data_IF_874174099490
#
_entry.id   IF_874174099490
#
_cell.length_a   1.000
_cell.length_b   1.000
_cell.length_c   1.000
_cell.angle_alpha   90.00
_cell.angle_beta   90.00
_cell.angle_gamma   90.00
#
_symmetry.space_group_name_H-M   'P 1'
#
loop_
_entity.id
_entity.type
_entity.pdbx_description
1 polymer ?
#
# COMPACT_ATOMS: atom_id res chain seq x y z
N UNK A 1 -15.39 -1.63 -12.22
CA UNK A 1 -14.59 -2.78 -12.00
C UNK A 1 -13.66 -2.41 -10.14
N UNK A 2 -14.05 -3.07 -9.24
CA UNK A 2 -13.51 -2.90 -7.74
C UNK A 2 -12.10 -3.04 -7.82
N UNK A 3 -11.85 -1.58 -7.66
CA UNK A 3 -10.61 -1.08 -7.32
C UNK A 3 -10.09 -2.03 -6.16
N UNK A 4 -8.73 -2.72 -5.83
CA UNK A 4 -8.32 -3.08 -4.68
C UNK A 4 -8.46 -2.04 -3.65
N UNK A 5 -9.24 -2.41 -2.21
CA UNK A 5 -9.63 -1.79 -1.40
C UNK A 5 -8.21 -1.05 -0.69
N UNK A 6 -7.37 -0.32 -0.70
CA UNK A 6 -6.41 0.86 -0.33
C UNK A 6 -5.85 0.11 0.74
N UNK A 7 -6.35 0.14 1.93
CA UNK A 7 -6.17 -0.97 2.81
C UNK A 7 -5.44 -1.88 2.88
N UNK A 8 -5.88 -2.78 1.75
CA UNK A 8 -5.15 -4.25 1.30
C UNK A 8 -4.05 -3.83 0.20
N UNK A 9 -3.62 -2.74 -0.48
CA UNK A 9 -2.52 -2.03 -0.89
C UNK A 9 -1.53 -1.76 -0.04
N UNK A 10 -2.09 -0.63 1.19
CA UNK A 10 -1.20 -0.30 2.38
C UNK A 10 -0.64 -1.91 3.31
N UNK A 11 -1.27 -2.57 3.59
CA UNK A 11 -0.63 -4.00 4.43
C UNK A 11 0.12 -4.60 3.70
N UNK A 12 0.33 -4.63 2.07
CA UNK A 12 1.37 -5.47 1.34
C UNK A 12 2.34 -4.67 1.35
N UNK A 13 2.35 -3.17 0.97
CA UNK A 13 3.44 -1.97 1.19
C UNK A 13 4.10 -2.60 2.50
N UNK A 14 3.47 -2.46 3.84
CA UNK A 14 3.98 -2.32 5.17
C UNK A 14 4.52 -4.15 4.93
N UNK A 15 4.42 -4.93 4.36
CA UNK A 15 4.79 -6.40 4.33
C UNK A 15 6.07 -6.67 3.75
N UNK A 16 6.02 -5.92 2.13
CA UNK A 16 7.02 -5.54 1.40
C UNK A 16 8.47 -5.34 1.98
N UNK A 17 8.15 -3.80 2.71
CA UNK A 17 9.80 -3.07 3.48
C UNK A 17 10.32 -3.97 4.78
N UNK A 18 9.12 -5.09 5.52
CA UNK A 18 9.11 -5.42 6.72
C UNK A 18 10.02 -6.91 6.33
N UNK A 19 9.90 -7.47 4.86
CA UNK A 19 10.70 -8.61 4.17
C UNK A 19 11.92 -8.16 3.53
N UNK A 20 11.93 -6.84 3.31
CA UNK A 20 12.88 -6.13 2.44
C UNK A 20 14.45 -6.04 4.01
N UNK A 21 13.38 -5.59 5.06
CA UNK A 21 14.72 -5.40 6.04
C UNK A 21 15.17 -6.86 6.51
N UNK A 22 14.32 -7.64 6.36
CA UNK A 22 14.85 -9.53 6.99
C UNK A 22 15.61 -9.92 6.19
N UNK A 23 15.72 -9.72 4.71
CA UNK A 23 16.32 -10.29 4.16
C UNK A 23 17.49 -9.74 3.65
N UNK A 24 18.00 -7.94 4.15
CA UNK A 24 19.25 -7.30 4.51
C UNK A 24 19.80 -8.21 5.96
N UNK A 25 18.91 -8.99 6.69
CA UNK A 25 19.75 -9.24 7.78
C UNK A 25 19.92 -10.67 7.74
N UNK A 26 19.07 -11.49 6.67
CA UNK A 26 19.03 -12.76 6.35
C UNK A 26 19.39 -12.84 5.02
N UNK A 27 20.25 -12.87 4.11
CA UNK A 27 20.14 -12.94 3.29
C UNK A 27 20.05 -14.19 2.24
N UNK A 28 20.57 -15.64 3.39
CA UNK A 28 20.49 -16.85 2.58
C UNK A 28 19.25 -17.79 3.33
N UNK A 29 18.00 -16.65 3.99
CA UNK A 29 17.23 -17.37 4.77
C UNK A 29 16.37 -17.18 3.04
N UNK A 30 16.01 -18.84 2.87
CA UNK A 30 15.36 -19.34 1.40
C UNK A 30 13.26 -18.97 1.65
N UNK A 31 13.30 -18.80 2.71
CA UNK A 31 11.63 -18.39 3.39
C UNK A 31 11.35 -16.70 3.06
N UNK A 32 12.50 -16.14 3.68
CA UNK A 32 12.33 -15.06 3.90
C UNK A 32 12.60 -14.55 2.30
N UNK A 33 13.27 -15.19 1.80
CA UNK A 33 13.53 -14.38 0.11
C UNK A 33 11.79 -14.85 -0.85
N UNK A 34 11.38 -16.25 -0.65
CA UNK A 34 10.27 -16.24 -1.01
C UNK A 34 8.89 -15.78 -1.11
N UNK A 35 9.19 -15.44 0.27
CA UNK A 35 8.47 -14.15 1.23
C UNK A 35 8.43 -12.95 0.12
N UNK A 36 9.41 -12.11 0.31
CA UNK A 36 9.88 -10.97 -0.14
C UNK A 36 9.18 -10.95 -1.81
N UNK A 37 9.59 -11.55 -2.75
CA UNK A 37 9.43 -12.18 -3.68
C UNK A 37 8.01 -12.47 -4.56
N UNK A 38 6.91 -13.34 -3.10
CA UNK A 38 5.53 -13.50 -3.35
C UNK A 38 5.18 -12.16 -3.18
N UNK A 39 5.33 -11.37 -1.95
CA UNK A 39 4.36 -10.27 -1.85
C UNK A 39 4.80 -9.43 -2.98
N UNK A 40 5.99 -9.37 -3.56
CA UNK A 40 6.06 -8.29 -4.19
C UNK A 40 5.72 -8.51 -5.52
N UNK A 41 5.67 -9.87 -6.07
CA UNK A 41 4.39 -10.34 -6.86
C UNK A 41 2.95 -9.80 -6.79
N UNK A 42 2.55 -10.65 -5.69
CA UNK A 42 1.03 -9.41 -5.20
C UNK A 42 0.82 -7.90 -5.48
N UNK A 43 1.77 -7.03 -5.39
CA UNK A 43 2.00 -5.68 -5.76
C UNK A 43 2.04 -5.87 -7.36
N UNK A 44 3.24 -6.24 -7.84
CA UNK A 44 2.78 -6.39 -9.50
C UNK A 44 1.11 -6.52 -9.76
N UNK A 45 0.45 -7.32 -9.41
CA UNK A 45 -0.78 -8.25 -9.45
C UNK A 45 -1.83 -6.57 -9.83
N UNK A 46 -1.68 -6.85 -8.36
CA UNK A 46 -2.61 -5.09 -7.84
C UNK A 46 -2.37 -3.86 -8.52
N UNK A 47 -1.25 -3.53 -8.78
CA UNK A 47 -0.58 -1.94 -9.83
C UNK A 47 -0.76 -2.55 -11.30
N UNK A 48 -1.18 -3.73 -11.61
CA UNK A 48 -0.78 -3.43 -12.97
C UNK A 48 0.66 -3.62 -13.73
N UNK A 49 1.65 -3.84 -12.95
CA UNK A 49 3.09 -3.27 -13.18
C UNK A 49 3.97 -4.89 -13.41
N UNK A 50 5.23 -4.61 -14.45
CA UNK A 50 6.09 -5.59 -14.31
C UNK A 50 7.31 -5.65 -13.55
N UNK A 51 7.44 -5.00 -12.90
CA UNK A 51 8.33 -4.83 -11.78
C UNK A 51 7.90 -4.76 -10.00
N UNK A 52 8.47 -5.10 -8.83
CA UNK A 52 8.09 -4.92 -8.08
C UNK A 52 8.39 -3.65 -7.57
N UNK A 53 9.67 -3.23 -7.95
CA UNK A 53 10.27 -1.61 -7.74
C UNK A 53 8.85 -0.61 -8.42
N UNK A 54 8.44 -1.18 -9.31
CA UNK A 54 7.34 -0.27 -10.43
C UNK A 54 6.32 -0.24 -9.84
N UNK A 55 5.99 -1.40 -9.05
CA UNK A 55 4.58 -1.87 -8.41
C UNK A 55 4.45 -1.04 -7.13
N UNK A 56 5.66 -0.79 -6.44
CA UNK A 56 5.85 -0.27 -5.02
C UNK A 56 5.67 1.03 -5.25
N UNK A 57 5.85 2.04 -6.32
CA UNK A 57 6.22 3.39 -6.69
C UNK A 57 4.62 3.50 -6.92
N UNK A 58 4.09 2.67 -7.87
CA UNK A 58 2.45 2.81 -8.25
C UNK A 58 1.77 2.98 -7.27
N UNK A 59 2.09 1.63 -5.81
CA UNK A 59 0.95 1.79 -4.66
C UNK A 59 1.24 2.68 -4.09
N UNK A 60 2.48 3.75 -3.89
CA UNK A 60 2.82 4.69 -2.99
C UNK A 60 2.05 6.10 -3.17
N UNK A 61 2.20 5.85 -4.98
CA UNK A 61 1.47 7.22 -5.61
C UNK A 61 -0.03 6.92 -5.19
N UNK A 62 -0.42 5.89 -5.57
CA UNK A 62 -2.09 5.11 -5.17
C UNK A 62 -2.66 5.71 -4.26
N UNK A 63 -1.87 5.56 -2.98
CA UNK A 63 -2.32 5.57 -1.45
C UNK A 63 -2.15 7.17 -1.26
N UNK A 64 -1.14 7.79 -1.81
CA UNK A 64 -1.01 9.46 -1.43
C UNK A 64 -2.29 9.85 -1.75
N UNK A 65 -2.68 9.65 -3.23
CA UNK A 65 -3.77 10.23 -4.18
C UNK A 65 -5.03 10.26 -2.97
N UNK A 66 -5.36 8.57 -2.35
CA UNK A 66 -5.83 8.82 -1.35
C UNK A 66 -6.16 9.38 -0.22
N UNK A 67 -5.04 9.53 0.43
CA UNK A 67 -4.76 10.48 1.63
C UNK A 67 -5.25 12.03 1.22
N UNK A 68 -5.10 12.49 -0.03
CA UNK A 68 -5.57 13.62 -0.19
C UNK A 68 -7.14 13.79 -0.44
N UNK A 69 -7.77 12.75 -0.95
CA UNK A 69 -9.27 12.62 -0.73
C UNK A 69 -9.78 12.00 0.50
N UNK A 70 -9.28 11.53 1.25
CA UNK A 70 -10.12 11.63 2.49
C UNK A 70 -9.27 12.55 3.41
N UNK A 71 -8.10 13.57 3.32
CA UNK A 71 -8.45 14.65 4.51
C UNK A 71 -9.50 15.87 3.64
N UNK A 72 -10.04 15.91 2.78
CA UNK A 72 -10.94 16.80 2.38
C UNK A 72 -12.41 16.48 2.63
N UNK A 73 -12.72 14.88 3.28
CA UNK A 73 -14.01 14.41 3.92
C UNK A 73 -14.15 14.56 5.54
N UNK A 74 -13.27 14.59 5.98
CA UNK A 74 -12.59 14.99 7.69
C UNK A 74 -13.05 16.47 8.24
N UNK A 75 -13.35 17.36 6.90
CA UNK A 75 -13.63 18.73 7.43
C UNK A 75 -15.20 19.16 7.23
N UNK A 76 -16.09 18.58 6.77
CA UNK A 76 -17.11 18.55 5.70
C UNK A 76 -18.08 18.08 6.74
N UNK A 77 -18.18 18.01 8.13
CA UNK A 77 -19.03 17.52 9.50
C UNK A 77 -19.53 17.92 10.67
N UNK A 78 -19.10 19.45 10.75
CA UNK A 78 -19.30 20.60 11.31
C UNK A 78 -19.89 21.92 11.11
N UNK A 79 -20.60 22.22 10.84
CA UNK A 79 -21.65 23.57 10.73
C UNK A 79 -22.77 23.26 10.58
N UNK A 80 -23.94 22.48 10.98
CA UNK A 80 -24.94 22.34 10.62
C UNK A 80 -25.63 22.32 12.14
N UNK A 81 -25.79 22.91 13.18
CA UNK A 81 -27.00 23.23 14.47
C UNK A 81 -26.31 24.03 15.08
N UNK A 82 -27.31 25.11 15.64
CA UNK A 82 -28.76 25.26 15.19
C UNK A 82 -29.33 26.57 15.26
N UNK A 83 -29.89 27.23 14.72
CA UNK A 83 -30.40 28.32 15.06
C UNK A 83 -31.26 29.16 16.40
N UNK A 84 -30.89 29.19 17.03
CA UNK A 84 -32.35 30.67 17.74
C UNK A 84 -31.76 31.97 18.00
#
# INVERSE_FOLDING_TARGET
MLLPAKAEVARHLEQYRAWERRLLLAPADHAVRGNFENTGYTLCVLMGKRCAREAVDAAEHYLRGAQHSQGSQASQGSHSSQSF
#
